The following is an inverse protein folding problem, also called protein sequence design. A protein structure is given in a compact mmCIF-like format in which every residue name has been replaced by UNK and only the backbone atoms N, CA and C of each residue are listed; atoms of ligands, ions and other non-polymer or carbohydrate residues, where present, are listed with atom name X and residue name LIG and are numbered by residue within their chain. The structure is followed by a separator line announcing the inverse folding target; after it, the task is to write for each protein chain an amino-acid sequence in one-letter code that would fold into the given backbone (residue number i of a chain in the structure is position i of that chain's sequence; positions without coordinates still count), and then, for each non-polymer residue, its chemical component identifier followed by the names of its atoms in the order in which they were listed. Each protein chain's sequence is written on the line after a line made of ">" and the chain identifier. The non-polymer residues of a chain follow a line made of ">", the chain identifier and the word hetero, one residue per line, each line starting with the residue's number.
data_IF_873342235650
#
_entry.id   IF_873342235650
#
_cell.length_a   1.000
_cell.length_b   1.000
_cell.length_c   1.000
_cell.angle_alpha   90.00
_cell.angle_beta   90.00
_cell.angle_gamma   90.00
#
_symmetry.space_group_name_H-M   'P 1'
#
loop_
_entity.id
_entity.type
_entity.pdbx_description
1 polymer ?
#
# COMPACT_ATOMS: atom_id res chain seq x y z
N UNK A 1 38.28 37.03 -2.28
CA UNK A 1 39.15 36.80 -3.68
C UNK A 1 38.52 35.06 -4.13
N UNK A 2 37.90 35.06 -5.33
CA UNK A 2 36.98 34.80 -6.27
C UNK A 2 38.19 33.86 -6.72
N UNK A 3 38.12 32.55 -7.01
CA UNK A 3 39.08 31.28 -7.75
C UNK A 3 38.53 31.39 -9.12
N UNK A 4 38.12 31.52 -10.20
CA UNK A 4 38.10 31.41 -11.22
C UNK A 4 38.14 30.02 -11.85
N UNK A 5 36.95 28.99 -11.60
CA UNK A 5 37.21 28.00 -12.35
C UNK A 5 37.24 27.94 -13.95
N UNK A 6 37.92 27.87 -14.47
CA UNK A 6 38.48 27.59 -15.60
C UNK A 6 37.60 26.89 -16.66
N UNK A 7 36.66 27.50 -17.24
CA UNK A 7 35.68 26.42 -18.19
C UNK A 7 36.29 26.08 -19.11
N UNK A 8 36.52 24.10 -19.15
CA UNK A 8 37.02 23.71 -20.15
C UNK A 8 36.07 23.77 -21.39
N UNK A 9 36.47 24.44 -22.55
CA UNK A 9 35.45 24.30 -23.65
C UNK A 9 35.56 22.91 -24.82
N UNK A 10 34.50 22.06 -24.30
CA UNK A 10 34.28 20.74 -25.06
C UNK A 10 33.09 19.53 -24.28
N UNK A 11 33.15 19.86 -23.30
CA UNK A 11 31.60 18.77 -22.55
C UNK A 11 30.34 19.51 -22.97
N UNK A 12 30.05 19.12 -23.72
CA UNK A 12 28.26 18.94 -24.16
C UNK A 12 27.88 18.19 -22.60
N UNK A 13 27.40 19.38 -21.84
CA UNK A 13 26.07 19.08 -20.93
C UNK A 13 25.64 17.46 -21.59
N UNK A 14 25.62 16.16 -21.44
CA UNK A 14 24.95 15.26 -21.75
C UNK A 14 23.85 15.73 -20.93
N UNK A 15 22.60 16.02 -21.81
CA UNK A 15 21.31 16.17 -21.15
C UNK A 15 21.37 14.67 -20.81
N UNK A 16 21.35 14.43 -20.01
CA UNK A 16 20.95 12.78 -19.24
C UNK A 16 19.15 12.90 -19.36
N UNK A 17 19.01 12.64 -20.49
CA UNK A 17 17.66 12.69 -21.49
C UNK A 17 17.34 11.40 -20.04
N UNK A 18 16.42 11.52 -19.19
CA UNK A 18 15.77 10.12 -18.15
C UNK A 18 15.17 9.39 -19.05
N UNK A 19 16.06 8.01 -19.62
CA UNK A 19 15.54 7.26 -20.44
C UNK A 19 14.53 5.81 -19.69
N UNK A 20 13.74 6.03 -19.55
CA UNK A 20 12.56 5.09 -18.97
C UNK A 20 13.11 3.53 -19.00
N UNK A 21 13.04 2.42 -18.19
CA UNK A 21 13.56 1.21 -18.67
C UNK A 21 12.27 0.79 -19.32
N UNK A 22 12.75 -0.36 -19.80
CA UNK A 22 11.91 -1.12 -20.64
C UNK A 22 10.70 -1.34 -20.47
N UNK A 23 9.35 -1.43 -20.53
CA UNK A 23 8.24 -2.16 -19.96
C UNK A 23 8.75 -3.76 -20.18
N UNK A 24 8.02 -3.76 -19.24
CA UNK A 24 7.44 -5.25 -18.90
C UNK A 24 7.03 -6.00 -19.27
N UNK A 25 7.51 -7.09 -20.06
CA UNK A 25 6.51 -7.90 -21.39
C UNK A 25 5.31 -8.33 -19.91
N UNK A 26 4.03 -8.62 -20.87
CA UNK A 26 2.98 -8.25 -20.25
C UNK A 26 2.51 -10.30 -19.68
N UNK A 27 3.37 -11.05 -20.68
CA UNK A 27 3.34 -12.12 -19.98
C UNK A 27 4.84 -12.82 -19.80
N UNK A 28 5.46 -12.59 -19.18
CA UNK A 28 6.85 -13.19 -18.74
C UNK A 28 7.42 -15.06 -17.95
N UNK A 29 6.72 -15.97 -18.82
CA UNK A 29 7.03 -17.30 -18.50
C UNK A 29 8.04 -17.71 -17.59
N UNK A 30 9.29 -17.03 -17.81
CA UNK A 30 10.29 -17.44 -17.54
C UNK A 30 10.86 -17.03 -15.80
N UNK A 31 9.84 -16.28 -15.51
CA UNK A 31 9.99 -16.06 -13.74
C UNK A 31 9.28 -16.91 -13.29
N UNK A 32 8.47 -17.71 -13.99
CA UNK A 32 7.99 -19.17 -13.32
C UNK A 32 8.93 -20.14 -12.52
N UNK A 33 10.26 -20.20 -13.65
CA UNK A 33 11.13 -21.12 -13.29
C UNK A 33 12.23 -20.46 -12.09
N UNK A 34 12.64 -19.07 -12.07
CA UNK A 34 12.51 -18.50 -10.88
C UNK A 34 12.45 -19.08 -9.75
N UNK A 35 13.38 -19.24 -8.73
CA UNK A 35 13.27 -19.04 -7.45
C UNK A 35 12.76 -17.89 -6.26
N UNK A 36 13.42 -17.21 -7.03
CA UNK A 36 13.61 -15.67 -6.31
C UNK A 36 12.04 -15.60 -6.54
N UNK A 37 11.23 -15.57 -7.81
CA UNK A 37 9.51 -15.20 -7.90
C UNK A 37 8.90 -15.64 -6.89
N UNK A 38 8.86 -17.12 -6.46
CA UNK A 38 7.83 -17.94 -5.25
C UNK A 38 8.41 -16.99 -4.02
N UNK A 39 9.98 -16.74 -3.78
CA UNK A 39 10.20 -15.81 -2.79
C UNK A 39 9.36 -14.35 -2.41
N UNK A 40 9.92 -13.87 -3.63
CA UNK A 40 8.68 -12.49 -3.40
C UNK A 40 6.91 -12.66 -2.78
N UNK A 41 6.87 -14.15 -4.01
CA UNK A 41 5.03 -14.35 -3.64
C UNK A 41 5.05 -14.38 -2.02
N UNK A 42 5.34 -15.36 -1.28
CA UNK A 42 5.66 -15.71 0.03
C UNK A 42 5.90 -14.30 0.68
N UNK A 43 6.62 -14.03 0.56
CA UNK A 43 7.21 -12.04 1.34
C UNK A 43 6.10 -11.62 0.95
N UNK A 44 5.04 -11.49 -0.27
CA UNK A 44 3.90 -10.71 -0.36
C UNK A 44 2.58 -11.27 0.75
N UNK A 45 2.63 -12.59 0.88
CA UNK A 45 2.25 -13.60 1.62
C UNK A 45 2.28 -12.98 3.00
N UNK A 46 3.44 -13.06 3.75
CA UNK A 46 3.75 -12.84 4.80
C UNK A 46 3.61 -11.25 5.27
N UNK A 47 4.38 -10.18 4.59
CA UNK A 47 3.62 -8.88 4.45
C UNK A 47 2.50 -8.54 4.99
N UNK A 48 1.43 -9.30 4.30
CA UNK A 48 0.19 -8.90 4.11
C UNK A 48 -0.53 -9.12 5.44
N UNK A 49 -0.50 -10.71 5.52
CA UNK A 49 -0.42 -11.16 7.49
C UNK A 49 -0.02 -10.21 8.28
N UNK A 50 1.05 -10.11 8.38
CA UNK A 50 1.39 -8.94 9.50
C UNK A 50 0.67 -8.10 9.44
N UNK A 51 0.64 -7.22 8.37
CA UNK A 51 0.25 -5.83 8.31
C UNK A 51 -1.40 -6.38 9.24
N UNK A 52 -1.86 -6.92 8.44
CA UNK A 52 -3.98 -6.97 8.90
C UNK A 52 -3.64 -7.93 10.06
N UNK A 53 -2.85 -8.47 10.77
CA UNK A 53 -2.48 -8.95 12.53
C UNK A 53 -2.32 -7.99 13.38
N UNK A 54 -1.35 -6.46 12.79
CA UNK A 54 -1.16 -5.28 13.75
C UNK A 54 -2.17 -4.69 13.69
N UNK A 55 -2.44 -4.23 12.88
CA UNK A 55 -3.77 -3.25 12.54
C UNK A 55 -4.87 -3.65 12.97
N UNK A 56 -5.89 -4.78 12.74
CA UNK A 56 -6.57 -5.21 13.24
C UNK A 56 -7.16 -5.16 14.80
N UNK A 57 -5.52 -6.16 14.91
CA UNK A 57 -5.21 -5.98 16.29
C UNK A 57 -5.33 -4.33 17.23
N UNK A 58 -4.89 -3.94 16.55
CA UNK A 58 -4.83 -1.74 17.37
C UNK A 58 -6.26 -2.17 17.45
N UNK A 59 -7.09 -2.24 16.12
CA UNK A 59 -8.71 -1.63 16.13
C UNK A 59 -9.48 -2.10 17.35
N UNK A 60 -9.27 -3.84 17.24
CA UNK A 60 -9.99 -4.14 18.85
C UNK A 60 -9.73 -3.88 19.67
N UNK A 61 -8.21 -3.80 20.18
CA UNK A 61 -7.63 -3.52 21.38
C UNK A 61 -8.40 -2.14 21.59
N UNK A 62 -8.07 -0.96 20.62
CA UNK A 62 -8.93 0.78 20.55
C UNK A 62 -10.30 0.45 21.07
N UNK A 63 -10.83 -0.26 20.29
CA UNK A 63 -12.67 -0.51 20.91
C UNK A 63 -12.60 -1.22 21.65
N UNK A 64 -12.01 -2.12 22.69
CA UNK A 64 -11.89 -2.30 23.65
C UNK A 64 -11.97 -1.59 24.95
N UNK A 65 -11.26 -0.77 24.56
CA UNK A 65 -10.67 -0.05 25.95
C UNK A 65 -11.31 1.45 25.79
N UNK A 66 -11.93 1.89 24.80
CA UNK A 66 -12.70 2.59 24.87
C UNK A 66 -14.47 2.27 25.37
N UNK A 67 -14.82 1.18 25.04
CA UNK A 67 -15.99 0.94 25.85
C UNK A 67 -16.45 1.14 27.25
N UNK A 68 -16.75 2.15 27.53
CA UNK A 68 -17.55 2.15 28.83
C UNK A 68 -18.38 1.68 29.28
N UNK A 69 -19.42 0.91 28.47
CA UNK A 69 -19.99 0.01 29.06
C UNK A 69 -19.62 -1.31 29.43
N UNK A 70 -18.27 -1.87 28.85
CA UNK A 70 -17.74 -3.05 29.54
C UNK A 70 -16.24 -2.91 30.55
N UNK A 71 -16.40 -1.45 31.09
CA UNK A 71 -15.27 -1.07 32.14
C UNK A 71 -13.95 -0.54 31.33
N UNK A 72 -14.24 -0.15 29.95
CA UNK A 72 -13.25 0.96 29.08
C UNK A 72 -13.09 2.03 29.92
N UNK A 73 -12.38 3.01 29.52
CA UNK A 73 -12.53 4.07 29.84
C UNK A 73 -12.12 5.52 28.02
N UNK A 74 -13.02 5.96 28.09
CA UNK A 74 -13.22 6.63 27.11
C UNK A 74 -11.91 7.70 27.20
N UNK A 75 -11.30 7.32 25.65
CA UNK A 75 -10.16 8.30 25.55
C UNK A 75 -8.95 7.82 26.11
N UNK A 76 -8.99 6.40 26.62
CA UNK A 76 -8.10 5.56 27.55
C UNK A 76 -6.87 4.90 26.32
N UNK A 77 -7.07 4.95 25.26
CA UNK A 77 -6.47 4.10 24.57
C UNK A 77 -5.97 4.90 23.67
N UNK A 78 -5.16 4.22 22.64
CA UNK A 78 -4.35 4.74 21.42
C UNK A 78 -4.84 5.96 20.66
N UNK A 79 -6.16 5.91 20.59
CA UNK A 79 -7.11 7.32 19.99
C UNK A 79 -7.31 6.33 18.40
N UNK A 80 -7.98 7.07 17.64
CA UNK A 80 -8.44 7.19 16.18
C UNK A 80 -6.82 7.47 15.06
N UNK A 81 -6.39 8.36 16.41
CA UNK A 81 -4.79 8.68 15.59
C UNK A 81 -4.22 7.51 15.84
N UNK A 82 -3.46 6.46 16.74
CA UNK A 82 -2.98 5.45 17.19
C UNK A 82 -3.25 4.43 15.79
N UNK A 83 -4.73 4.51 15.60
CA UNK A 83 -4.84 3.24 14.38
C UNK A 83 -4.11 3.66 13.26
N UNK A 84 -4.63 5.16 12.92
CA UNK A 84 -4.46 5.71 12.05
C UNK A 84 -2.70 5.29 11.81
N UNK A 85 -1.93 5.10 12.69
CA UNK A 85 -0.80 5.02 12.63
C UNK A 85 -0.17 3.92 12.94
N UNK A 86 -0.81 2.92 13.08
CA UNK A 86 -0.73 1.59 12.97
C UNK A 86 -0.85 0.92 11.52
N UNK A 87 -1.64 1.42 10.70
CA UNK A 87 -1.94 1.56 9.33
C UNK A 87 -0.41 2.11 8.45
N UNK A 88 -0.51 2.98 8.58
CA UNK A 88 0.76 3.86 7.89
C UNK A 88 2.24 3.36 8.16
N UNK A 89 2.22 3.24 9.28
CA UNK A 89 3.58 2.84 10.23
C UNK A 89 3.57 1.43 9.74
N UNK A 90 2.93 -0.08 9.30
CA UNK A 90 3.21 -0.89 8.72
C UNK A 90 3.18 -0.83 7.86
N UNK A 91 2.51 -0.28 6.86
CA UNK A 91 3.05 0.06 5.60
C UNK A 91 4.57 0.31 5.54
N UNK A 92 4.91 1.18 5.70
CA UNK A 92 6.30 1.89 6.15
C UNK A 92 7.53 0.86 6.66
N UNK A 93 7.13 0.11 7.46
CA UNK A 93 8.13 -1.18 8.20
C UNK A 93 7.85 -1.90 6.90
N UNK A 94 6.91 -2.47 6.53
CA UNK A 94 6.64 -3.83 5.53
C UNK A 94 7.03 -3.83 4.33
N UNK A 95 7.34 -2.06 3.47
CA UNK A 95 7.69 -1.78 2.64
C UNK A 95 9.36 -1.41 2.42
N UNK A 96 10.01 -1.59 4.04
CA UNK A 96 11.46 -1.52 4.02
C UNK A 96 12.02 -2.90 3.71
N UNK A 97 11.43 -3.41 4.52
CA UNK A 97 11.79 -5.06 4.67
C UNK A 97 11.70 -5.77 3.01
N UNK A 98 10.24 -5.75 2.18
CA UNK A 98 10.14 -6.18 0.85
C UNK A 98 10.69 -5.38 -0.13
N UNK A 99 10.78 -4.20 -0.11
CA UNK A 99 10.92 -3.76 -1.10
C UNK A 99 12.16 -3.67 -2.28
N UNK A 100 13.44 -5.01 -1.54
CA UNK A 100 14.47 -5.48 -2.06
C UNK A 100 13.99 -7.02 -2.79
N UNK A 101 12.60 -6.88 -2.67
CA UNK A 101 12.39 -8.86 -2.37
C UNK A 101 10.91 -9.07 -3.45
N UNK A 102 10.14 -8.46 -3.32
CA UNK A 102 8.89 -8.60 -3.79
C UNK A 102 8.90 -7.19 -4.81
N UNK A 103 8.87 -6.15 -4.34
CA UNK A 103 9.03 -4.84 -4.80
C UNK A 103 7.99 -3.90 -3.37
N UNK A 104 7.86 -4.56 -2.77
CA UNK A 104 6.84 -4.49 -1.41
C UNK A 104 5.56 -3.68 -2.05
N UNK A 105 4.34 -4.58 -2.32
CA UNK A 105 3.43 -4.07 -2.55
C UNK A 105 2.07 -4.11 -1.52
N UNK A 106 2.59 -5.14 -1.00
CA UNK A 106 1.20 -5.44 -0.09
C UNK A 106 0.06 -5.40 -0.06
N UNK A 107 -0.72 -4.38 -1.63
CA UNK A 107 -1.73 -4.17 -1.49
C UNK A 107 -2.30 -4.46 -3.22
N UNK A 108 -3.73 -5.44 -2.91
CA UNK A 108 -3.84 -5.27 -4.78
C UNK A 108 -4.52 -4.25 -5.62
N UNK A 109 -4.30 -3.13 -5.11
CA UNK A 109 -4.28 -1.78 -5.63
C UNK A 109 -2.89 -1.35 -6.40
N UNK A 110 -1.78 -1.23 -5.54
CA UNK A 110 -0.46 -0.79 -6.10
C UNK A 110 -0.02 -1.83 -7.15
N UNK A 111 -0.15 -3.40 -6.95
CA UNK A 111 -0.04 -4.38 -7.98
C UNK A 111 -0.64 -4.07 -9.22
N UNK A 112 -1.95 -3.67 -9.18
CA UNK A 112 -2.28 -3.26 -10.51
C UNK A 112 -2.20 -2.16 -10.90
N UNK A 113 -1.78 -1.12 -10.15
CA UNK A 113 -1.63 0.20 -10.72
C UNK A 113 0.18 0.13 -11.78
N UNK A 114 0.94 -0.68 -11.08
CA UNK A 114 2.40 -1.01 -11.32
C UNK A 114 2.07 -1.74 -12.92
N UNK A 115 0.83 -2.76 -12.76
CA UNK A 115 1.13 -3.85 -14.30
C UNK A 115 0.34 -2.83 -14.90
N UNK A 116 -0.52 -1.87 -14.78
CA UNK A 116 -1.14 -0.71 -15.85
C UNK A 116 0.09 0.02 -16.28
N UNK A 117 0.97 0.53 -15.65
CA UNK A 117 2.58 1.21 -16.16
C UNK A 117 3.48 0.24 -16.49
N UNK A 118 2.94 -1.50 -17.06
CA UNK A 118 3.91 -1.87 -17.29
C UNK A 118 5.33 -1.92 -16.46
N UNK A 119 5.08 -2.29 -15.35
CA UNK A 119 6.06 -2.41 -14.81
C UNK A 119 6.28 -3.61 -13.61
N UNK A 120 5.07 -4.38 -13.42
CA UNK A 120 4.76 -5.61 -13.35
C UNK A 120 4.12 -6.95 -14.20
N UNK A 121 4.67 -7.81 -14.95
CA UNK A 121 4.25 -8.79 -16.10
C UNK A 121 2.36 -8.77 -14.84
N UNK A 122 1.72 -9.70 -16.02
CA UNK A 122 0.11 -10.08 -15.16
C UNK A 122 0.39 -11.60 -14.61
N UNK A 123 1.37 -12.60 -14.80
CA UNK A 123 1.54 -13.70 -14.12
C UNK A 123 2.04 -13.51 -12.46
N UNK A 124 2.90 -12.10 -12.46
CA UNK A 124 3.25 -11.57 -11.40
C UNK A 124 2.25 -10.67 -10.54
N UNK A 125 1.53 -10.46 -10.82
CA UNK A 125 0.39 -9.49 -10.65
C UNK A 125 -0.63 -10.49 -10.17
N UNK A 126 -0.99 -11.32 -10.94
CA UNK A 126 -2.10 -12.50 -10.57
C UNK A 126 -1.64 -12.95 -9.22
N UNK A 127 -0.38 -13.67 -8.73
CA UNK A 127 0.26 -14.22 -7.99
C UNK A 127 0.37 -13.61 -6.46
N UNK A 128 0.56 -12.49 -6.68
CA UNK A 128 1.16 -10.83 -5.80
C UNK A 128 -0.82 -11.01 -4.65
N UNK A 129 -1.46 -11.14 -5.97
CA UNK A 129 -2.94 -10.84 -5.87
C UNK A 129 -3.77 -11.35 -4.62
N UNK A 130 -3.51 -12.88 -5.03
CA UNK A 130 -3.66 -14.27 -4.40
C UNK A 130 -3.38 -13.99 -3.45
N UNK A 131 -1.66 -14.00 -2.83
CA UNK A 131 -1.03 -14.06 -2.19
C UNK A 131 -1.10 -13.08 -0.97
N UNK A 132 -1.58 -11.48 -1.26
CA UNK A 132 -1.57 -10.61 -0.15
C UNK A 132 -3.02 -11.21 0.55
N UNK A 133 -4.44 -11.56 -0.52
CA UNK A 133 -5.31 -11.90 -0.26
C UNK A 133 -5.15 -13.20 1.01
N UNK A 134 -5.10 -14.20 0.39
CA UNK A 134 -4.53 -14.86 1.73
C UNK A 134 -4.17 -14.77 2.55
N UNK A 135 -3.13 -14.18 2.70
CA UNK A 135 -2.03 -13.38 4.05
C UNK A 135 -3.54 -12.49 4.39
N UNK A 136 -3.54 -11.64 4.25
CA UNK A 136 -4.65 -11.04 4.67
C UNK A 136 -6.22 -11.90 5.73
N UNK A 137 -6.67 -12.86 4.68
CA UNK A 137 -7.25 -13.71 5.74
C UNK A 137 -6.60 -14.48 6.59
N UNK A 138 -5.26 -15.05 6.26
CA UNK A 138 -4.49 -15.41 7.81
C UNK A 138 -4.09 -14.54 8.77
N UNK A 139 -3.99 -13.13 8.93
CA UNK A 139 -3.80 -12.19 9.09
C UNK A 139 -4.82 -12.12 10.29
N UNK A 140 -5.78 -11.93 9.93
CA UNK A 140 -7.16 -11.49 10.89
C UNK A 140 -7.59 -12.80 11.12
N UNK A 141 -7.69 -13.75 10.76
CA UNK A 141 -8.03 -15.15 11.37
C UNK A 141 -7.40 -15.26 12.34
N UNK A 142 -5.60 -15.23 12.89
CA UNK A 142 -5.46 -14.89 13.79
C UNK A 142 -5.49 -14.13 15.32
N UNK A 143 -6.07 -12.73 14.79
CA UNK A 143 -6.53 -11.69 15.33
C UNK A 143 -8.06 -12.21 15.68
N UNK A 144 -8.75 -13.04 15.22
CA UNK A 144 -9.98 -13.77 15.57
C UNK A 144 -9.80 -14.74 16.62
N UNK A 145 -8.31 -15.84 16.38
CA UNK A 145 -7.92 -16.59 17.22
C UNK A 145 -7.97 -16.31 18.85
N UNK A 146 -7.36 -15.29 18.76
CA UNK A 146 -7.07 -14.40 19.91
C UNK A 146 -7.55 -13.88 21.36
N UNK A 147 -8.75 -12.96 20.38
CA UNK A 147 -9.76 -12.44 21.20
C UNK A 147 -11.20 -12.66 20.41
N UNK A 148 -11.59 -13.64 20.17
CA UNK A 148 -12.60 -13.91 19.28
C UNK A 148 -13.92 -13.51 19.16
N UNK A 149 -14.34 -13.22 20.89
CA UNK A 149 -15.83 -12.04 21.88
C UNK A 149 -15.36 -11.12 21.68
N UNK A 150 -14.43 -10.51 21.73
CA UNK A 150 -14.23 -9.16 21.56
C UNK A 150 -13.92 -8.35 20.28
N UNK A 151 -13.38 -9.39 19.25
CA UNK A 151 -13.71 -8.84 17.95
C UNK A 151 -14.96 -9.18 17.01
N UNK A 152 -15.90 -10.03 17.56
CA UNK A 152 -17.14 -10.33 16.86
C UNK A 152 -17.58 -9.11 17.37
N UNK A 153 -17.83 -8.54 18.69
CA UNK A 153 -18.42 -7.50 19.19
C UNK A 153 -18.33 -6.36 18.57
N UNK A 154 -16.57 -6.01 18.14
CA UNK A 154 -16.37 -4.54 18.04
C UNK A 154 -16.04 -4.47 16.01
N UNK A 155 -16.89 -5.25 15.35
CA UNK A 155 -16.93 -5.09 14.04
C UNK A 155 -16.04 -5.51 13.15
N UNK A 156 -14.95 -6.92 13.83
CA UNK A 156 -14.04 -7.44 13.23
C UNK A 156 -12.94 -6.70 12.34
N UNK A 157 -12.66 -5.37 12.43
CA UNK A 157 -11.83 -4.67 11.51
C UNK A 157 -12.50 -4.92 10.15
N UNK A 158 -13.74 -4.95 10.20
CA UNK A 158 -13.91 -4.85 8.19
C UNK A 158 -14.54 -3.60 7.93
N UNK A 159 -14.26 -3.33 6.83
CA UNK A 159 -14.81 -1.67 5.94
C UNK A 159 -16.17 -2.03 5.55
N UNK A 160 -16.99 -0.92 6.02
CA UNK A 160 -18.29 -0.94 5.56
C UNK A 160 -18.56 0.93 5.45
N UNK A 161 -19.61 0.65 5.20
CA UNK A 161 -20.04 2.55 5.07
C UNK A 161 -20.58 2.85 6.37
N UNK A 162 -20.08 3.90 7.08
CA UNK A 162 -20.30 4.53 8.33
C UNK A 162 -22.50 4.78 7.78
N UNK A 163 -22.75 5.06 8.63
CA UNK A 163 -24.20 5.69 9.00
C UNK A 163 -24.35 6.93 8.64
N UNK A 164 -24.68 7.47 8.11
CA UNK A 164 -25.17 8.79 7.32
C UNK A 164 -24.35 9.13 5.86
N UNK A 165 -23.54 8.49 5.46
CA UNK A 165 -23.33 8.65 4.58
C UNK A 165 -23.96 7.33 3.28
N UNK A 166 -23.63 7.86 1.75
CA UNK A 166 -24.47 7.50 1.16
C UNK A 166 -23.35 6.20 0.24
N UNK A 167 -23.63 5.61 -0.75
CA UNK A 167 -22.55 4.27 -1.37
C UNK A 167 -21.32 5.50 -1.99
N UNK A 168 -22.39 6.29 -2.58
CA UNK A 168 -21.36 6.94 -3.48
C UNK A 168 -20.02 7.65 -3.11
N UNK A 169 -20.14 8.57 -2.02
CA UNK A 169 -19.56 9.00 -0.88
C UNK A 169 -18.30 8.29 -0.82
N UNK A 170 -19.07 6.76 0.07
CA UNK A 170 -17.60 5.88 0.62
C UNK A 170 -16.87 5.37 -0.52
N UNK A 171 -17.47 5.40 -2.22
CA UNK A 171 -16.58 4.83 -3.60
C UNK A 171 -15.86 5.99 -3.95
N UNK A 172 -16.29 7.33 -3.49
CA UNK A 172 -15.35 8.48 -4.17
C UNK A 172 -14.05 8.85 -2.90
N UNK A 173 -14.45 8.49 -1.57
CA UNK A 173 -13.90 8.87 -0.50
C UNK A 173 -12.47 7.62 -0.88
N UNK A 174 -12.57 6.26 -1.38
CA UNK A 174 -12.02 5.19 -1.72
C UNK A 174 -11.19 5.55 -2.43
N UNK A 175 -12.02 5.83 -4.10
CA UNK A 175 -10.80 6.23 -5.05
C UNK A 175 -9.93 7.56 -4.89
N UNK A 176 -10.33 8.48 -4.45
CA UNK A 176 -9.47 9.77 -3.67
C UNK A 176 -8.04 9.23 -3.15
N UNK A 177 -8.51 8.41 -1.97
CA UNK A 177 -7.65 8.01 -1.16
C UNK A 177 -6.98 6.93 -1.62
N UNK A 178 -6.90 6.12 -2.63
CA UNK A 178 -6.01 4.83 -3.38
C UNK A 178 -5.44 6.06 -4.61
N UNK A 179 -5.86 6.99 -5.43
CA UNK A 179 -5.04 7.84 -5.65
C UNK A 179 -3.89 8.69 -5.45
N UNK A 180 -4.57 8.92 -3.62
CA UNK A 180 -3.32 9.69 -3.48
C UNK A 180 -1.97 8.27 -3.25
N UNK A 181 -2.19 7.08 -1.96
CA UNK A 181 -1.23 6.24 -1.97
C UNK A 181 -0.96 5.55 -3.85
N UNK A 182 -1.40 5.39 -4.31
CA UNK A 182 -0.48 5.09 -5.51
C UNK A 182 0.07 5.81 -6.36
N UNK A 183 -0.27 7.26 -6.46
CA UNK A 183 0.68 7.81 -6.85
C UNK A 183 1.89 8.13 -5.96
N UNK A 184 1.08 8.41 -5.08
CA UNK A 184 3.09 8.54 -3.87
C UNK A 184 3.98 7.02 -4.21
N UNK A 185 3.22 6.12 -4.46
CA UNK A 185 4.57 4.91 -4.96
C UNK A 185 4.86 4.77 -5.68
N UNK A 186 4.31 5.79 -7.17
CA UNK A 186 4.94 5.72 -8.41
C UNK A 186 6.11 6.67 -7.85
N UNK A 187 5.24 8.15 -7.90
CA UNK A 187 6.46 9.64 -7.01
C UNK A 187 7.73 8.31 -6.88
N UNK A 188 7.54 7.42 -5.66
CA UNK A 188 8.96 6.62 -4.82
C UNK A 188 9.02 5.62 -5.59
N UNK A 189 9.25 5.03 -6.59
CA UNK A 189 9.90 4.36 -7.85
C UNK A 189 11.16 4.28 -7.75
N UNK A 190 12.28 3.77 -7.54
CA UNK A 190 13.61 4.39 -8.01
C UNK A 190 13.82 3.56 -9.64
N UNK A 191 14.04 4.88 -10.32
CA UNK A 191 13.84 4.31 -11.65
C UNK A 191 15.25 3.38 -12.14
N UNK A 192 16.13 3.24 -11.16
CA UNK A 192 17.77 2.18 -11.32
C UNK A 192 17.71 1.78 -10.87
N UNK A 193 16.75 1.06 -9.83
CA UNK A 193 16.67 0.09 -8.65
C UNK A 193 15.77 -0.80 -9.01
N UNK A 194 16.33 -2.44 -9.13
CA UNK A 194 14.86 -3.47 -9.14
C UNK A 194 15.14 -4.16 -8.43
N UNK A 195 13.55 -4.90 -7.98
CA UNK A 195 13.68 -5.87 -6.56
C UNK A 195 14.55 -7.07 -7.14
N UNK A 196 14.78 -8.11 -6.35
CA UNK A 196 15.77 -8.80 -6.67
C UNK A 196 15.04 -9.81 -8.14
N UNK A 197 16.15 -10.18 -9.28
CA UNK A 197 15.97 -10.73 -10.28
C UNK A 197 14.58 -10.79 -10.46
N UNK A 198 14.23 -9.62 -11.22
CA UNK A 198 13.00 -8.65 -11.46
C UNK A 198 13.02 -7.28 -12.33
N UNK A 199 12.13 -6.53 -13.39
CA UNK A 199 12.13 -5.56 -13.09
C UNK A 199 11.27 -4.87 -11.88
N UNK A 200 10.95 -5.25 -11.33
CA UNK A 200 9.90 -4.90 -10.47
C UNK A 200 10.45 -3.42 -9.42
N UNK A 201 10.40 -2.13 -9.49
CA UNK A 201 10.78 -0.84 -8.86
C UNK A 201 10.77 -0.99 -7.39
N UNK A 202 11.99 -0.91 -6.71
CA UNK A 202 12.32 -1.13 -5.54
C UNK A 202 11.17 0.57 -4.81
N UNK A 203 10.65 0.60 -4.06
CA UNK A 203 10.15 1.75 -3.35
C UNK A 203 10.63 2.97 -2.33
N UNK A 204 10.58 3.83 -2.22
CA UNK A 204 11.06 4.37 -1.13
C UNK A 204 9.95 4.39 -0.32
N UNK A 205 9.80 3.85 1.37
CA UNK A 205 9.05 3.19 2.02
C UNK A 205 8.58 4.25 2.92
N UNK A 206 8.85 5.07 3.08
CA UNK A 206 8.60 6.08 4.42
C UNK A 206 7.75 7.04 3.70
N UNK A 207 7.43 7.74 2.87
CA UNK A 207 6.89 8.58 1.67
C UNK A 207 5.41 7.94 1.65
N UNK A 208 5.32 6.72 1.47
CA UNK A 208 4.08 5.52 1.32
C UNK A 208 3.47 5.16 2.31
N UNK A 209 3.75 5.19 3.94
CA UNK A 209 3.45 4.90 4.87
C UNK A 209 2.92 6.07 5.42
N UNK A 210 3.23 7.16 4.94
CA UNK A 210 2.71 8.76 5.23
C UNK A 210 1.89 8.79 4.36
N UNK A 211 1.48 8.35 3.40
CA UNK A 211 0.16 8.63 2.29
C UNK A 211 -0.45 7.57 2.96
N UNK A 212 -0.37 6.47 3.59
CA UNK A 212 -1.95 5.73 4.00
C UNK A 212 -1.92 6.38 5.57
N UNK A 213 -0.93 6.79 5.97
CA UNK A 213 -1.64 7.72 7.62
C UNK A 213 -2.46 8.80 6.67
N UNK A 214 -1.97 9.97 6.53
CA UNK A 214 -2.76 10.77 5.86
C UNK A 214 -4.05 10.04 5.54
N UNK A 215 -4.20 9.45 4.70
CA UNK A 215 -5.34 9.34 3.81
C UNK A 215 -6.49 8.60 5.47
N UNK A 216 -6.25 7.46 6.32
CA UNK A 216 -6.74 7.20 7.20
C UNK A 216 -7.19 7.92 7.86
N UNK A 217 -6.18 9.23 8.03
CA UNK A 217 -6.66 10.29 9.12
C UNK A 217 -8.17 10.95 8.65
N UNK A 218 -8.36 11.15 7.03
CA UNK A 218 -9.25 11.42 6.45
C UNK A 218 -10.52 10.60 6.40
N UNK A 219 -10.17 9.31 5.95
CA UNK A 219 -11.46 8.27 5.72
C UNK A 219 -11.97 7.49 6.99
N UNK A 220 -10.85 7.17 7.57
CA UNK A 220 -11.26 6.44 8.75
C UNK A 220 -13.43 6.57 9.19
N UNK A 221 -13.95 8.07 9.23
CA UNK A 221 -14.96 7.87 9.07
C UNK A 221 -16.08 8.10 8.53
N UNK A 222 -15.32 7.48 7.14
CA UNK A 222 -16.33 7.13 6.43
C UNK A 222 -16.50 5.71 5.92
N UNK A 223 -15.46 5.57 6.32
CA UNK A 223 -15.55 3.74 5.55
C UNK A 223 -14.92 2.79 6.11
N UNK A 224 -14.01 3.49 7.60
CA UNK A 224 -12.89 2.56 8.24
C UNK A 224 -11.46 2.81 7.39
N UNK A 225 -11.41 3.12 5.87
CA UNK A 225 -10.50 3.27 5.42
C UNK A 225 -9.96 1.88 4.75
N UNK A 226 -10.29 1.70 3.30
CA UNK A 226 -10.47 0.94 2.63
C UNK A 226 -8.66 0.57 2.20
N UNK A 227 -8.90 1.56 0.85
CA UNK A 227 -7.79 1.72 -0.18
C UNK A 227 -6.71 0.67 -0.53
N UNK A 228 -7.08 -0.56 -0.02
CA UNK A 228 -6.27 -1.74 0.00
C UNK A 228 -6.98 -2.99 -0.35
N UNK A 229 -7.58 -3.96 -1.35
CA UNK A 229 -8.69 -4.64 -1.68
C UNK A 229 -8.38 -6.26 -0.62
N UNK A 230 -7.19 -6.40 -0.82
CA UNK A 230 -6.55 -7.73 0.23
C UNK A 230 -7.22 -7.43 1.89
N UNK A 231 -6.86 -6.36 1.97
CA UNK A 231 -6.76 -5.83 3.45
C UNK A 231 -8.71 -5.47 3.54
N UNK A 232 -9.52 -5.79 2.92
CA UNK A 232 -10.69 -5.14 2.70
C UNK A 232 -11.86 -6.44 2.94
N UNK A 233 -10.88 -7.58 2.17
CA UNK A 233 -11.47 -8.93 1.52
C UNK A 233 -10.94 -9.20 2.96
N UNK A 234 -9.68 -9.82 3.18
CA UNK A 234 -9.36 -10.67 4.48
C UNK A 234 -10.39 -10.24 5.71
N UNK A 235 -10.92 -8.80 6.04
CA UNK A 235 -11.77 -8.77 7.01
C UNK A 235 -13.04 -9.04 7.08
N UNK A 236 -13.81 -8.87 5.83
CA UNK A 236 -14.71 -9.75 4.93
C UNK A 236 -14.66 -11.19 5.74
N UNK A 237 -13.92 -11.86 4.66
CA UNK A 237 -14.04 -13.21 5.05
C UNK A 237 -13.85 -13.71 6.35
N UNK A 238 -13.10 -13.33 7.42
CA UNK A 238 -13.05 -13.55 8.62
C UNK A 238 -14.03 -12.97 9.34
N UNK A 239 -14.56 -11.70 9.74
CA UNK A 239 -15.86 -11.35 10.45
C UNK A 239 -17.13 -11.83 9.38
N UNK A 240 -16.95 -12.06 7.97
CA UNK A 240 -18.44 -12.82 7.66
C UNK A 240 -19.51 -12.50 7.63
N UNK A 241 -19.85 -10.90 8.41
CA UNK A 241 -20.97 -10.06 8.01
C UNK A 241 -21.85 -9.54 7.04
N UNK A 242 -23.48 -9.37 7.09
CA UNK A 242 -24.19 -9.00 5.83
C UNK A 242 -23.53 -7.77 5.33
N UNK A 243 -24.02 -6.75 6.39
CA UNK A 243 -23.87 -5.18 5.95
C UNK A 243 -22.30 -5.10 5.22
N UNK A 244 -20.64 -5.27 5.69
CA UNK A 244 -19.40 -5.69 5.05
C UNK A 244 -19.79 -6.03 3.75
N UNK A 245 -20.29 -7.59 3.39
CA UNK A 245 -20.16 -8.17 2.51
C UNK A 245 -21.04 -6.96 1.48
N UNK A 246 -22.71 -6.79 1.94
CA UNK A 246 -22.92 -5.70 0.90
C UNK A 246 -22.58 -4.54 0.51
N UNK A 247 -21.61 -4.34 1.07
CA UNK A 247 -20.73 -2.70 0.65
C UNK A 247 -19.34 -3.00 0.08
N UNK A 248 -19.06 -4.67 0.02
CA UNK A 248 -17.61 -4.75 -0.27
C UNK A 248 -17.06 -4.51 -1.53
N UNK A 249 -17.89 -4.62 -2.67
CA UNK A 249 -17.63 -4.31 -3.85
C UNK A 249 -16.76 -2.70 -3.85
N UNK A 250 -17.20 -1.92 -2.81
CA UNK A 250 -16.39 -0.46 -3.44
C UNK A 250 -15.60 -0.43 -3.04
N UNK A 251 -14.68 -1.22 -2.21
CA UNK A 251 -13.54 -1.83 -1.18
C UNK A 251 -12.22 -2.55 -2.42
N UNK A 252 -13.35 -2.93 -3.40
CA UNK A 252 -12.02 -3.66 -4.92
C UNK A 252 -12.84 -2.81 -6.06
N UNK A 253 -13.73 -1.62 -6.16
CA UNK A 253 -13.65 -0.64 -7.50
C UNK A 253 -13.42 0.19 -7.30
N UNK A 254 -13.61 0.86 -5.80
CA UNK A 254 -12.53 2.29 -5.59
C UNK A 254 -11.10 2.06 -5.68
N UNK A 255 -10.47 1.05 -5.08
CA UNK A 255 -8.77 0.88 -5.32
C UNK A 255 -9.14 0.93 -6.34
N UNK A 256 -9.21 -0.02 -7.44
CA UNK A 256 -9.04 -0.41 -8.47
C UNK A 256 -9.19 1.17 -9.75
N UNK A 257 -10.30 1.61 -9.56
CA UNK A 257 -10.26 2.86 -10.27
C UNK A 257 -9.35 4.34 -10.02
N UNK A 258 -9.54 4.43 -8.98
CA UNK A 258 -8.37 5.48 -7.86
C UNK A 258 -6.68 5.21 -8.73
N UNK A 259 -6.36 3.95 -8.30
CA UNK A 259 -4.97 2.83 -8.87
C UNK A 259 -5.25 3.26 -10.78
N UNK A 260 -5.77 3.03 -11.47
CA UNK A 260 -5.55 3.65 -12.69
C UNK A 260 -5.45 5.19 -12.75
N UNK A 261 -6.12 5.37 -12.23
CA UNK A 261 -6.10 7.62 -12.05
C UNK A 261 -4.83 7.47 -11.95
N UNK A 262 -3.78 6.95 -10.57
CA UNK A 262 -3.10 7.73 -10.81
C UNK A 262 -1.64 7.08 -11.70
N UNK A 263 -2.13 5.55 -12.10
CA UNK A 263 -1.27 5.39 -13.31
C UNK A 263 -1.14 6.24 -14.56
N UNK A 264 -2.55 6.57 -15.01
CA UNK A 264 -2.23 7.47 -15.87
C UNK A 264 -1.73 8.63 -15.87
N UNK A 265 -2.21 9.54 -14.56
CA UNK A 265 -1.87 10.66 -14.25
C UNK A 265 -0.29 10.76 -14.46
N UNK A 266 0.19 9.92 -13.94
CA UNK A 266 2.14 9.75 -13.64
C UNK A 266 2.71 9.27 -14.81
N UNK A 267 1.66 8.45 -15.45
CA UNK A 267 2.49 7.88 -17.17
C UNK A 267 2.30 8.86 -17.95
N UNK A 268 1.40 9.47 -18.60
CA UNK A 268 1.02 10.04 -19.43
C UNK A 268 0.13 11.59 -19.19
N UNK A 269 0.11 12.00 -17.89
CA UNK A 269 -0.09 13.74 -17.95
C UNK A 269 1.25 14.14 -17.87
N UNK A 270 2.27 13.53 -16.42
CA UNK A 270 3.42 14.47 -15.61
C UNK A 270 4.45 13.84 -16.73
N UNK A 271 4.35 12.59 -17.32
CA UNK A 271 5.66 11.95 -17.69
C UNK A 271 6.79 11.61 -17.17
N UNK A 272 6.78 11.36 -15.82
CA UNK A 272 7.18 11.68 -14.77
C UNK A 272 8.00 9.81 -14.58
N UNK A 273 8.19 9.29 -15.19
CA UNK A 273 8.89 7.49 -15.35
C UNK A 273 10.32 7.44 -15.07
N UNK A 274 10.83 8.64 -15.80
CA UNK A 274 12.21 8.61 -15.29
C UNK A 274 12.70 9.53 -14.09
N UNK A 275 11.87 10.13 -13.75
CA UNK A 275 12.01 11.05 -12.98
C UNK A 275 12.61 9.97 -11.12
N UNK A 276 13.69 11.03 -10.62
CA UNK A 276 14.11 10.10 -9.19
C UNK A 276 13.26 11.47 -8.01
N UNK A 277 12.21 11.14 -7.11
CA UNK A 277 12.35 11.81 -6.34
C UNK A 277 13.59 11.83 -4.93
N UNK A 278 13.49 13.24 -5.01
CA UNK A 278 14.79 12.85 -3.90
C UNK A 278 14.58 12.85 -2.68
N UNK A 279 14.35 11.50 -1.84
CA UNK A 279 14.34 11.21 -0.40
C UNK A 279 14.97 11.92 0.91
N UNK A 280 13.96 12.49 1.57
CA UNK A 280 14.58 13.74 2.95
C UNK A 280 15.79 13.34 3.19
N UNK A 281 16.88 11.79 3.22
CA UNK A 281 18.06 11.83 3.35
C UNK A 281 18.56 11.96 2.80
N UNK A 282 19.41 13.06 2.11
CA UNK A 282 21.31 13.17 2.18
C UNK A 282 21.81 13.31 2.92
N UNK A 283 22.19 12.19 3.70
CA UNK A 283 23.62 12.39 3.89
C UNK A 283 24.65 12.70 3.30
N UNK A 284 24.47 14.58 3.51
CA UNK A 284 26.06 14.83 2.86
C UNK A 284 27.38 14.14 3.18
N UNK A 285 27.27 13.14 2.34
CA UNK A 285 28.73 13.31 2.97
C UNK A 285 29.83 14.34 2.56
N UNK A 286 30.28 14.99 3.45
CA UNK A 286 30.90 15.75 3.94
C UNK A 286 32.09 15.49 4.68
N UNK A 287 32.93 15.25 4.04
CA UNK A 287 34.66 14.81 5.42
C UNK A 287 34.88 13.36 5.39
#
# INVERSE_FOLDING_TARGET
>A
MAKDVEAVPGERFQTRDYQDPPPAPLIDREELKKWSFYRAVIAEFVATLLFLYITVLTVIGYKLESDTTAGGVDCGGVGILGIAWAFGGMIFILVYCTAGISGGHINPAVTFGLLLARKVSLVRALLYIIAQCLGAICGVGFVKAFQSSYYVRYGGGANSLADGYNKLTGLGAEIIGTFVLVYTVFSATDPKRSARDSHVPVLAPLPIGFAVFMVHLATIPITGTGINPARSFGAAVIYNESKPWNDHWIFWLGPFVGAAIAAFYHQIVLRASGSKSLGSFRSAANV
#
